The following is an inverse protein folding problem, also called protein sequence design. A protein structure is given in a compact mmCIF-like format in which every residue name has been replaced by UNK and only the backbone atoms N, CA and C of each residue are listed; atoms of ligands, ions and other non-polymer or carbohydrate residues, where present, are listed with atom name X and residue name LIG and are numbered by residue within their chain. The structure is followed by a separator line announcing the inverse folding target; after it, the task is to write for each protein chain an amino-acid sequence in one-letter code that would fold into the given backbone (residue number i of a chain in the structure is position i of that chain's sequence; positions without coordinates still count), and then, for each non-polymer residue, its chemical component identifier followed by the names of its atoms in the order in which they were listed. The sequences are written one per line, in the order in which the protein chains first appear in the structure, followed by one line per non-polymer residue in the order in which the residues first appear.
data_IF_401997634958
#
_entry.id   IF_401997634958
#
_cell.length_a   1.000
_cell.length_b   1.000
_cell.length_c   1.000
_cell.angle_alpha   90.00
_cell.angle_beta   90.00
_cell.angle_gamma   90.00
#
_symmetry.space_group_name_H-M   'P 1'
#
loop_
_entity.id
_entity.type
_entity.pdbx_description
1 polymer ?
#
# COMPACT_ATOMS: atom_id res chain seq x y z
N UNK A 1 -3.11 -16.73 -8.29
CA UNK A 1 -3.77 -15.55 -7.70
C UNK A 1 -3.93 -15.37 -5.99
N UNK A 2 -2.90 -14.54 -5.41
CA UNK A 2 -3.15 -14.05 -4.29
C UNK A 2 -4.40 -13.51 -3.68
N UNK A 3 -4.31 -13.52 -2.77
CA UNK A 3 -5.58 -13.03 -1.72
C UNK A 3 -5.15 -11.54 -1.26
N UNK A 4 -5.81 -10.20 -1.74
CA UNK A 4 -5.69 -9.21 -0.80
C UNK A 4 -6.74 -8.89 0.39
N UNK A 5 -6.02 -8.15 1.69
CA UNK A 5 -6.92 -7.59 2.54
C UNK A 5 -6.54 -6.83 2.59
N UNK A 6 -7.51 -5.59 2.04
CA UNK A 6 -7.46 -4.34 1.96
C UNK A 6 -8.42 -3.48 3.55
N UNK A 7 -6.99 -2.99 3.88
CA UNK A 7 -7.48 -2.45 5.32
C UNK A 7 -7.74 -0.81 5.09
N UNK A 8 -8.88 -0.20 4.86
CA UNK A 8 -9.17 1.27 5.03
C UNK A 8 -9.57 2.10 5.95
N UNK A 9 -9.74 2.85 6.70
CA UNK A 9 -9.76 3.85 7.58
C UNK A 9 -9.11 4.94 7.92
N UNK A 10 -9.57 5.93 8.86
CA UNK A 10 -9.52 7.15 9.62
C UNK A 10 -7.71 7.39 9.81
N UNK A 11 -6.69 8.53 9.60
CA UNK A 11 -6.09 8.51 10.03
C UNK A 11 -5.90 8.14 11.88
N UNK A 12 -5.06 7.31 12.13
CA UNK A 12 -4.71 7.25 13.59
C UNK A 12 -5.40 5.96 14.31
N UNK A 13 -6.57 5.19 13.37
CA UNK A 13 -7.78 4.29 13.02
C UNK A 13 -6.98 2.97 13.57
N UNK A 14 -5.38 2.79 13.45
CA UNK A 14 -5.21 1.27 14.07
C UNK A 14 -5.33 0.99 12.70
N UNK A 15 -4.90 1.28 11.98
CA UNK A 15 -4.72 0.06 10.64
C UNK A 15 -3.63 -0.68 10.46
N UNK A 16 -2.12 0.22 10.76
CA UNK A 16 -1.08 -0.23 10.95
C UNK A 16 -0.96 -1.77 11.55
N UNK A 17 -1.73 -1.20 13.22
CA UNK A 17 -1.53 -2.07 14.24
C UNK A 17 -2.39 -3.81 13.47
N UNK A 18 -3.57 -3.56 13.18
CA UNK A 18 -4.71 -4.26 12.58
C UNK A 18 -3.69 -5.20 11.47
N UNK A 19 -3.26 -4.33 10.66
CA UNK A 19 -2.27 -5.09 9.21
C UNK A 19 -1.18 -6.51 10.02
N UNK A 20 -0.37 -6.36 11.15
CA UNK A 20 0.38 -6.53 11.56
C UNK A 20 -0.19 -7.98 12.35
N UNK A 21 -1.22 -7.76 13.19
CA UNK A 21 -2.11 -8.15 14.01
C UNK A 21 -2.47 -9.58 12.98
N UNK A 22 -3.02 -8.94 11.86
CA UNK A 22 -3.63 -9.94 11.20
C UNK A 22 -1.60 -10.82 10.36
N UNK A 23 -1.02 -9.89 9.73
CA UNK A 23 0.17 -11.13 9.09
C UNK A 23 0.53 -11.78 10.44
N UNK A 24 0.48 -12.38 11.92
CA UNK A 24 1.02 -12.41 12.60
C UNK A 24 0.01 -14.29 12.38
N UNK A 25 -0.96 -13.60 12.31
CA UNK A 25 -2.00 -15.07 12.63
C UNK A 25 -2.54 -15.73 11.07
N UNK A 26 -2.10 -15.27 9.97
CA UNK A 26 -2.63 -15.49 8.92
C UNK A 26 -1.14 -15.88 8.25
N UNK A 27 -0.64 -17.24 8.02
CA UNK A 27 0.19 -17.31 7.03
C UNK A 27 0.42 -18.43 6.02
N UNK A 28 0.77 -18.42 4.54
CA UNK A 28 1.62 -17.05 4.24
C UNK A 28 1.25 -15.98 4.01
N UNK A 29 1.78 -15.04 4.74
CA UNK A 29 1.18 -13.74 4.30
C UNK A 29 2.27 -12.54 4.58
N UNK A 30 1.92 -11.63 3.65
CA UNK A 30 2.92 -10.08 3.74
C UNK A 30 2.20 -8.89 3.88
N UNK A 31 2.95 -8.12 4.32
CA UNK A 31 1.88 -6.98 4.72
C UNK A 31 2.75 -5.74 3.49
N UNK A 32 2.00 -5.08 2.50
CA UNK A 32 2.42 -4.48 1.43
C UNK A 32 1.87 -2.59 1.92
N UNK A 33 2.76 -1.92 1.92
CA UNK A 33 2.39 -0.55 2.45
C UNK A 33 2.62 0.27 1.61
N UNK A 34 1.31 1.16 1.08
CA UNK A 34 1.32 1.53 -0.65
C UNK A 34 1.91 2.89 0.05
N UNK A 35 2.18 3.60 1.51
CA UNK A 35 3.01 4.58 1.56
C UNK A 35 4.55 4.62 1.22
N UNK A 36 5.45 3.76 0.89
CA UNK A 36 6.39 3.50 0.13
C UNK A 36 7.01 4.42 -0.78
N UNK A 37 5.97 3.77 -1.98
CA UNK A 37 5.71 4.36 -2.90
C UNK A 37 5.62 5.75 -3.09
N UNK A 38 4.75 6.12 -1.90
CA UNK A 38 4.55 7.62 -1.99
C UNK A 38 5.87 7.97 -1.44
N UNK A 39 6.28 7.98 -0.62
CA UNK A 39 8.14 8.95 -0.18
C UNK A 39 8.63 8.24 -1.29
N UNK A 40 8.88 7.64 -1.49
CA UNK A 40 10.27 7.60 -3.48
C UNK A 40 9.51 8.62 -4.11
N UNK A 41 8.67 8.49 -4.51
CA UNK A 41 7.89 9.43 -5.51
C UNK A 41 8.12 10.92 -5.00
N UNK A 42 7.68 11.38 -3.98
CA UNK A 42 7.76 12.58 -3.77
C UNK A 42 9.22 12.65 -3.58
N UNK A 43 9.95 11.71 -3.34
CA UNK A 43 12.02 12.34 -3.15
C UNK A 43 12.05 12.27 -4.15
N UNK A 44 11.88 12.19 -5.71
CA UNK A 44 12.26 12.31 -7.07
C UNK A 44 11.67 13.24 -7.91
N UNK A 45 10.24 14.44 -7.16
CA UNK A 45 9.87 15.19 -7.84
C UNK A 45 10.17 16.53 -7.50
N UNK A 46 10.28 17.16 -8.31
CA UNK A 46 10.45 18.76 -7.76
C UNK A 46 9.65 19.46 -7.39
N UNK A 47 10.79 20.21 -5.60
CA UNK A 47 9.70 20.79 -5.12
C UNK A 47 8.47 21.98 -5.56
N UNK A 48 8.64 22.35 -6.99
CA UNK A 48 7.85 23.16 -7.65
C UNK A 48 6.77 23.11 -7.77
N UNK A 49 6.33 21.36 -8.09
CA UNK A 49 5.53 20.50 -8.46
C UNK A 49 5.13 19.42 -7.92
N UNK A 50 5.40 19.42 -6.65
CA UNK A 50 5.24 18.67 -5.66
C UNK A 50 4.15 18.60 -4.81
N UNK A 51 3.35 17.68 -4.78
CA UNK A 51 1.94 17.83 -4.36
C UNK A 51 2.01 17.58 -3.11
N UNK A 52 0.90 18.15 -2.35
CA UNK A 52 0.77 18.00 -0.63
C UNK A 52 0.75 16.66 -0.31
N UNK A 53 0.00 15.76 -1.35
CA UNK A 53 -0.38 14.71 -1.00
C UNK A 53 0.22 13.60 -1.83
N UNK A 54 0.70 12.55 -2.15
CA UNK A 54 1.09 11.91 -2.72
C UNK A 54 0.08 11.04 -3.48
N UNK A 55 -0.93 10.82 -2.75
CA UNK A 55 -1.99 10.36 -3.38
C UNK A 55 -2.95 10.68 -4.71
N UNK A 56 -2.34 11.90 -4.97
CA UNK A 56 -2.59 12.63 -5.76
C UNK A 56 -2.34 12.84 -7.39
N UNK A 57 -0.32 12.30 -7.08
CA UNK A 57 -0.48 11.80 -8.40
C UNK A 57 -0.89 10.38 -9.04
N UNK A 58 -1.27 10.66 -10.48
CA UNK A 58 -1.76 9.30 -11.16
C UNK A 58 -0.94 8.28 -11.02
N UNK A 59 0.96 8.71 -11.15
CA UNK A 59 1.54 7.92 -11.02
C UNK A 59 1.53 7.14 -9.50
N UNK A 60 0.97 7.65 -8.78
CA UNK A 60 1.64 6.53 -7.79
C UNK A 60 0.23 5.72 -7.50
N UNK A 61 -0.98 5.72 -8.04
CA UNK A 61 -1.63 4.87 -8.32
C UNK A 61 -1.47 3.92 -9.39
N UNK A 62 -0.96 3.99 -10.41
CA UNK A 62 -0.65 3.35 -11.45
C UNK A 62 0.87 2.21 -11.15
N UNK A 63 1.09 2.90 -9.96
CA UNK A 63 2.90 1.88 -9.71
C UNK A 63 2.15 0.99 -8.61
N UNK A 64 1.13 1.74 -7.66
CA UNK A 64 0.32 0.38 -6.83
C UNK A 64 0.06 -0.31 -7.28
N UNK A 65 -0.97 -0.34 -8.37
CA UNK A 65 -1.60 -1.23 -8.95
C UNK A 65 -0.58 -2.05 -9.99
N UNK A 66 0.10 -2.24 -10.13
CA UNK A 66 1.30 -2.31 -11.48
C UNK A 66 2.01 -3.78 -9.97
N UNK A 67 2.46 -2.92 -9.10
CA UNK A 67 2.83 -3.70 -8.14
C UNK A 67 2.20 -5.01 -7.92
N UNK A 68 0.83 -4.51 -7.16
CA UNK A 68 -0.15 -5.03 -6.43
C UNK A 68 -0.56 -6.65 -7.56
N UNK A 69 -1.21 -5.90 -8.79
CA UNK A 69 -1.12 -7.00 -9.72
C UNK A 69 -0.11 -8.06 -9.70
N UNK A 70 1.17 -7.85 -10.21
CA UNK A 70 2.27 -8.56 -10.26
C UNK A 70 2.61 -9.49 -9.30
N UNK A 71 2.62 -9.11 -8.22
CA UNK A 71 2.26 -9.81 -6.40
C UNK A 71 1.25 -10.66 -6.35
N UNK A 72 -0.11 -10.76 -6.96
CA UNK A 72 -1.26 -11.12 -7.04
C UNK A 72 -0.67 -12.67 -7.62
N UNK A 73 -0.47 -12.47 -9.00
CA UNK A 73 0.08 -13.23 -9.98
C UNK A 73 1.30 -14.48 -9.19
N UNK A 74 2.07 -13.77 -8.43
CA UNK A 74 3.46 -14.47 -8.43
C UNK A 74 3.16 -15.32 -6.84
N UNK A 75 2.93 -14.43 -6.05
CA UNK A 75 2.76 -14.68 -4.49
C UNK A 75 1.69 -16.35 -4.39
N UNK A 76 1.94 -16.52 -3.64
CA UNK A 76 1.16 -17.90 -3.42
C UNK A 76 -0.06 -17.38 -1.80
N UNK A 77 0.68 -16.36 -0.59
CA UNK A 77 -0.26 -16.12 0.37
C UNK A 77 -1.10 -14.78 0.09
N UNK A 78 -1.30 -14.27 1.62
CA UNK A 78 -2.01 -13.37 1.80
C UNK A 78 -2.02 -12.18 1.52
N UNK A 79 -1.86 -11.13 0.61
CA UNK A 79 -1.11 -9.53 0.82
C UNK A 79 -1.71 -8.32 1.40
N UNK A 80 -1.44 -7.99 2.41
CA UNK A 80 -2.39 -7.20 3.45
C UNK A 80 -2.01 -5.86 3.14
N UNK A 81 -2.89 -4.77 2.75
CA UNK A 81 -2.98 -3.57 2.66
C UNK A 81 -3.50 -2.78 3.34
N UNK A 82 -2.95 -2.08 4.45
CA UNK A 82 -3.14 -0.67 4.68
C UNK A 82 -3.30 0.18 4.24
N UNK A 83 -4.21 1.39 3.80
CA UNK A 83 -4.25 2.28 3.38
C UNK A 83 -5.47 3.43 4.13
N UNK A 84 -5.11 4.74 3.64
CA UNK A 84 -5.92 5.75 3.76
C UNK A 84 -6.39 5.95 2.57
N UNK A 85 -7.65 5.92 2.07
CA UNK A 85 -8.24 5.97 0.58
C UNK A 85 -8.87 7.49 1.28
N UNK A 86 -9.24 8.69 0.22
CA UNK A 86 -9.73 10.00 0.64
C UNK A 86 -9.86 10.42 -0.54
#
# INVERSE_FOLDING_TARGET
MAMIIWINGAFGSGKTQTAFELHRRLNPSYVYDPEKLGFALRSMVPQEIAKDDFQSYPLWRAFNYSLLASLTDTYRGIIIVPMTIV
#
